data_IF_448822613226
#
_entry.id   IF_448822613226
#
_cell.length_a   1.000
_cell.length_b   1.000
_cell.length_c   1.000
_cell.angle_alpha   90.00
_cell.angle_beta   90.00
_cell.angle_gamma   90.00
#
_symmetry.space_group_name_H-M   'P 1'
#
loop_
_entity.id
_entity.type
_entity.pdbx_description
1 polymer ?
#
# COMPACT_ATOMS: atom_id res chain seq x y z
N UNK A 1 5.06 -35.28 30.13
CA UNK A 1 4.03 -34.33 29.81
C UNK A 1 4.41 -34.22 28.03
N UNK A 2 3.89 -35.09 27.12
CA UNK A 2 4.41 -35.62 26.03
C UNK A 2 3.26 -34.73 24.89
N UNK A 3 4.47 -34.83 23.82
CA UNK A 3 3.36 -34.12 22.63
C UNK A 3 2.61 -34.94 21.56
N UNK A 4 1.09 -34.77 21.54
CA UNK A 4 0.85 -35.62 20.62
C UNK A 4 0.65 -34.48 19.03
N UNK A 5 1.60 -35.48 18.71
CA UNK A 5 1.52 -35.39 16.59
C UNK A 5 0.18 -36.13 16.09
N UNK A 6 -0.37 -35.32 15.61
CA UNK A 6 -1.63 -35.93 14.08
C UNK A 6 -1.12 -35.76 13.01
N UNK A 7 -0.90 -37.05 12.25
CA UNK A 7 -0.96 -37.21 11.21
C UNK A 7 -1.95 -37.82 10.39
N UNK A 8 -1.98 -37.15 9.60
CA UNK A 8 -3.23 -37.67 8.83
C UNK A 8 -2.97 -38.39 7.14
N UNK A 9 -3.21 -39.58 7.65
CA UNK A 9 -2.68 -40.74 6.71
C UNK A 9 -3.88 -40.76 5.64
N UNK A 10 -4.32 -40.91 4.46
CA UNK A 10 -5.53 -41.26 4.38
C UNK A 10 -5.25 -42.42 2.77
N UNK A 11 -5.82 -43.49 2.81
CA UNK A 11 -5.52 -44.67 2.10
C UNK A 11 -6.19 -44.45 0.75
N UNK A 12 -5.40 -44.77 -0.21
CA UNK A 12 -5.66 -44.86 -2.07
C UNK A 12 -6.46 -46.33 -1.90
N UNK A 13 -7.53 -46.35 -2.75
CA UNK A 13 -8.48 -47.47 -2.90
C UNK A 13 -8.71 -47.49 -4.72
N UNK A 14 -7.75 -47.99 -5.16
CA UNK A 14 -7.76 -48.67 -6.72
C UNK A 14 -9.24 -49.44 -6.87
N UNK A 15 -9.92 -48.93 -7.48
CA UNK A 15 -10.96 -50.43 -7.69
C UNK A 15 -11.31 -50.30 -9.93
N UNK A 16 -10.86 -51.20 -10.21
CA UNK A 16 -11.73 -51.66 -11.59
C UNK A 16 -12.34 -51.11 -12.60
N UNK A 17 -11.79 -50.97 -13.44
CA UNK A 17 -12.26 -50.95 -14.84
C UNK A 17 -13.69 -51.88 -14.75
N UNK A 18 -14.53 -51.54 -16.43
CA UNK A 18 -15.48 -52.15 -17.34
C UNK A 18 -16.66 -52.10 -17.09
N UNK A 19 -17.56 -51.28 -17.78
CA UNK A 19 -18.81 -51.37 -18.11
C UNK A 19 -19.43 -50.07 -18.08
N UNK A 20 -18.76 -49.45 -19.05
CA UNK A 20 -20.16 -47.74 -19.29
C UNK A 20 -19.55 -47.91 -21.25
N UNK A 21 -19.46 -48.52 -21.47
CA UNK A 21 -19.06 -48.28 -23.07
C UNK A 21 -20.39 -48.63 -24.18
N UNK A 22 -21.61 -48.98 -23.21
CA UNK A 22 -22.72 -48.85 -24.47
C UNK A 22 -23.96 -48.16 -23.84
N UNK A 23 -24.12 -46.92 -23.45
CA UNK A 23 -24.98 -46.19 -23.62
C UNK A 23 -24.76 -44.95 -24.12
N UNK A 24 -23.71 -44.40 -25.21
CA UNK A 24 -23.19 -43.59 -25.17
C UNK A 24 -23.50 -43.50 -27.14
N UNK A 25 -24.27 -44.39 -27.59
CA UNK A 25 -24.46 -44.54 -29.21
C UNK A 25 -25.52 -44.08 -29.13
N UNK A 26 -26.66 -44.25 -28.66
CA UNK A 26 -28.35 -43.23 -29.37
C UNK A 26 -28.60 -41.97 -28.49
N UNK A 27 -27.53 -41.34 -27.80
CA UNK A 27 -27.83 -39.63 -27.78
C UNK A 27 -27.02 -38.72 -28.67
N UNK A 28 -26.30 -39.05 -29.52
CA UNK A 28 -25.44 -38.31 -30.12
C UNK A 28 -26.17 -37.82 -31.69
N UNK A 29 -27.47 -37.53 -31.73
CA UNK A 29 -27.76 -37.33 -32.91
C UNK A 29 -29.23 -36.32 -32.54
N UNK A 30 -29.57 -36.03 -31.90
CA UNK A 30 -30.45 -35.46 -31.47
C UNK A 30 -30.14 -33.54 -31.08
N UNK A 31 -28.63 -34.02 -30.45
CA UNK A 31 -27.75 -32.80 -29.50
C UNK A 31 -27.08 -32.38 -30.72
N UNK A 32 -26.74 -32.77 -32.04
CA UNK A 32 -25.87 -32.15 -33.00
C UNK A 32 -27.10 -30.78 -33.67
N UNK A 33 -28.97 -30.96 -33.71
CA UNK A 33 -29.41 -30.09 -34.18
C UNK A 33 -29.71 -28.35 -33.33
N UNK A 34 -29.65 -28.66 -31.66
CA UNK A 34 -29.66 -27.75 -30.81
C UNK A 34 -28.85 -26.99 -31.14
N UNK A 35 -26.95 -27.65 -31.41
CA UNK A 35 -25.66 -26.99 -31.28
C UNK A 35 -25.31 -26.37 -32.59
N UNK A 36 -26.03 -25.71 -33.98
CA UNK A 36 -26.21 -24.99 -35.09
C UNK A 36 -26.76 -24.16 -35.19
N UNK A 37 -27.60 -23.45 -34.49
CA UNK A 37 -27.66 -21.88 -33.58
C UNK A 37 -27.31 -21.06 -32.74
N UNK A 38 -26.44 -21.30 -32.26
CA UNK A 38 -25.33 -20.51 -31.40
C UNK A 38 -23.95 -20.38 -31.51
N UNK A 39 -23.75 -20.58 -33.51
CA UNK A 39 -22.07 -19.75 -33.58
C UNK A 39 -22.52 -19.03 -34.57
N UNK A 40 -23.29 -18.22 -34.26
CA UNK A 40 -23.48 -16.73 -34.92
C UNK A 40 -23.90 -15.83 -34.20
N UNK A 41 -22.90 -15.21 -33.23
CA UNK A 41 -23.88 -13.72 -32.34
C UNK A 41 -22.66 -13.42 -31.52
N UNK A 42 -21.81 -14.65 -30.33
CA UNK A 42 -21.16 -13.95 -29.12
C UNK A 42 -20.19 -13.14 -30.16
N UNK A 43 -20.30 -12.14 -30.81
CA UNK A 43 -19.18 -10.74 -30.61
C UNK A 43 -18.71 -11.12 -29.27
N UNK A 44 -17.85 -11.57 -28.87
CA UNK A 44 -16.47 -10.78 -27.90
C UNK A 44 -15.90 -9.68 -27.95
N UNK A 45 -17.03 -9.09 -27.77
CA UNK A 45 -16.11 -7.42 -27.66
C UNK A 45 -15.14 -7.41 -27.00
N UNK A 46 -13.82 -7.35 -27.96
CA UNK A 46 -12.90 -7.55 -27.07
C UNK A 46 -12.55 -6.34 -25.53
N UNK A 47 -12.44 -7.02 -24.71
CA UNK A 47 -12.54 -6.04 -23.63
C UNK A 47 -11.53 -4.57 -24.00
N UNK A 48 -12.35 -3.82 -24.08
CA UNK A 48 -11.82 -2.44 -24.19
C UNK A 48 -10.64 -1.98 -22.72
N UNK A 49 -9.44 -2.25 -23.60
CA UNK A 49 -7.77 -2.37 -22.57
C UNK A 49 -8.28 -1.04 -21.69
N UNK A 50 -9.02 -0.55 -21.00
CA UNK A 50 -9.21 0.59 -20.15
C UNK A 50 -7.98 1.20 -19.46
N UNK A 51 -7.44 2.04 -20.10
CA UNK A 51 -6.04 2.71 -19.44
C UNK A 51 -6.42 2.97 -18.03
N UNK A 52 -5.15 2.55 -17.35
CA UNK A 52 -5.01 2.95 -15.91
C UNK A 52 -4.03 4.08 -15.76
N UNK A 53 -4.70 5.40 -14.73
CA UNK A 53 -4.21 6.32 -14.75
C UNK A 53 -3.40 5.88 -13.41
N UNK A 54 -2.14 7.20 -12.82
CA UNK A 54 -1.99 7.27 -11.56
C UNK A 54 -1.72 8.46 -11.60
N UNK A 55 -2.33 8.74 -9.82
CA UNK A 55 -2.79 9.68 -9.44
C UNK A 55 -2.27 10.43 -8.12
N UNK A 56 -1.84 11.38 -8.02
CA UNK A 56 -1.29 11.44 -6.21
C UNK A 56 -2.23 12.51 -5.74
N UNK A 57 -2.80 11.72 -4.49
CA UNK A 57 -3.39 12.59 -3.51
C UNK A 57 -2.72 12.71 -2.27
N UNK A 58 -2.70 14.06 -1.57
CA UNK A 58 -2.24 14.41 -0.54
C UNK A 58 -2.94 13.46 0.85
N UNK A 59 -2.62 12.90 1.19
CA UNK A 59 -2.76 12.34 2.88
C UNK A 59 -2.64 13.47 3.85
N UNK A 60 -3.60 13.62 4.52
CA UNK A 60 -3.41 15.13 5.55
C UNK A 60 -2.96 14.48 6.55
N UNK A 61 -3.04 13.16 7.59
CA UNK A 61 -2.31 12.42 8.34
C UNK A 61 -1.00 12.19 8.21
N UNK A 62 -0.62 11.45 7.18
CA UNK A 62 0.23 10.87 6.79
C UNK A 62 1.40 12.37 6.44
N UNK A 63 0.58 13.41 6.15
CA UNK A 63 1.39 14.69 5.10
C UNK A 63 2.78 14.23 4.14
N UNK A 64 2.06 13.51 3.27
CA UNK A 64 2.40 13.24 1.90
C UNK A 64 1.62 12.58 0.98
N UNK A 65 2.30 12.56 -0.33
CA UNK A 65 1.28 12.03 -1.39
C UNK A 65 1.04 10.82 -1.35
N UNK A 66 0.06 10.07 -1.53
CA UNK A 66 -0.16 8.55 -1.94
C UNK A 66 -0.75 8.47 -3.03
N UNK A 67 -0.51 7.35 -4.00
CA UNK A 67 -0.50 6.94 -5.52
C UNK A 67 -1.58 6.27 -5.53
N UNK A 68 -2.54 6.56 -5.95
CA UNK A 68 -4.16 5.58 -6.34
C UNK A 68 -4.00 5.40 -8.08
N UNK A 69 -4.59 4.34 -8.20
CA UNK A 69 -5.00 3.80 -9.79
C UNK A 69 -6.52 4.49 -10.10
N UNK A 70 -6.53 5.31 -11.52
CA UNK A 70 -7.93 5.31 -11.33
C UNK A 70 -8.29 5.17 -13.41
N UNK A 71 -9.25 4.80 -13.64
CA UNK A 71 -9.67 4.32 -15.26
C UNK A 71 -10.27 6.22 -15.58
N UNK A 72 -11.00 7.15 -14.47
CA UNK A 72 -11.16 7.78 -15.10
C UNK A 72 -10.20 9.00 -15.53
N UNK A 73 -10.21 9.48 -16.53
CA UNK A 73 -9.27 10.51 -17.04
C UNK A 73 -9.03 11.69 -16.40
N UNK A 74 -11.05 11.85 -16.12
CA UNK A 74 -10.93 13.15 -15.73
C UNK A 74 -10.18 13.52 -14.33
N UNK A 75 -9.91 12.69 -13.67
CA UNK A 75 -9.58 12.66 -12.34
C UNK A 75 -7.66 12.76 -12.36
N UNK A 76 -7.12 12.98 -13.26
CA UNK A 76 -5.86 13.55 -13.66
C UNK A 76 -6.16 15.01 -13.71
N UNK A 77 -5.28 15.78 -12.88
CA UNK A 77 -5.62 16.99 -12.93
C UNK A 77 -3.99 17.29 -13.00
N UNK A 78 -3.33 18.47 -13.17
CA UNK A 78 -1.92 19.06 -13.02
C UNK A 78 -1.33 18.93 -11.37
N UNK A 79 -2.58 19.04 -10.54
CA UNK A 79 -1.90 18.88 -8.72
C UNK A 79 -1.87 16.92 -8.68
N UNK A 80 -3.06 16.50 -9.48
CA UNK A 80 -2.37 14.88 -9.48
C UNK A 80 -1.73 13.77 -10.15
N UNK A 81 -0.57 14.41 -11.43
CA UNK A 81 -0.07 13.80 -12.34
C UNK A 81 1.27 13.65 -11.78
N UNK A 82 1.88 14.36 -10.82
CA UNK A 82 3.01 14.02 -10.32
C UNK A 82 2.88 14.18 -8.58
N UNK A 83 4.34 13.23 -8.46
CA UNK A 83 4.24 13.66 -6.61
C UNK A 83 4.81 14.83 -6.28
N UNK A 84 5.64 15.65 -6.98
CA UNK A 84 5.81 16.57 -7.44
C UNK A 84 5.13 18.01 -7.18
N UNK A 85 3.80 17.34 -7.93
CA UNK A 85 2.95 18.52 -8.45
C UNK A 85 1.90 18.72 -6.95
N UNK A 86 1.38 17.05 -6.50
CA UNK A 86 0.79 17.24 -5.42
C UNK A 86 1.13 17.93 -4.06
N UNK A 87 1.89 17.96 -3.92
CA UNK A 87 3.24 18.28 -2.67
C UNK A 87 3.58 20.21 -3.14
N UNK A 88 3.50 20.53 -4.47
CA UNK A 88 3.56 21.79 -4.81
C UNK A 88 1.77 22.48 -4.65
N UNK A 89 1.40 21.66 -4.62
CA UNK A 89 -0.48 22.24 -4.93
C UNK A 89 -1.07 22.91 -3.11
N UNK A 90 -0.17 21.85 -2.49
CA UNK A 90 -0.58 22.07 -0.76
C UNK A 90 0.20 23.48 -0.05
N UNK A 91 1.52 23.93 -0.94
CA UNK A 91 2.30 24.76 -0.29
C UNK A 91 2.68 24.51 1.11
N UNK A 92 2.87 23.38 1.68
CA UNK A 92 3.17 22.57 3.23
C UNK A 92 4.89 22.21 2.63
N UNK A 93 5.99 22.75 3.01
CA UNK A 93 7.49 22.46 3.59
C UNK A 93 6.96 20.83 3.58
N UNK A 94 8.28 19.96 3.54
CA UNK A 94 8.32 18.67 4.04
C UNK A 94 7.97 19.06 5.92
N UNK A 95 6.66 18.49 6.06
CA UNK A 95 6.64 18.67 7.99
C UNK A 95 7.34 17.36 8.20
N UNK A 96 8.08 17.15 9.19
CA UNK A 96 8.71 16.22 10.09
C UNK A 96 7.31 15.66 10.87
N UNK A 97 7.64 14.84 11.19
CA UNK A 97 6.71 14.05 12.07
C UNK A 97 5.60 14.03 11.15
N UNK A 98 4.89 12.04 10.45
CA UNK A 98 3.95 11.84 9.69
C UNK A 98 3.59 10.89 10.69
N UNK A 99 1.74 11.58 10.34
CA UNK A 99 0.74 10.16 10.69
C UNK A 99 -0.24 10.28 11.40
N UNK A 100 -1.09 9.33 11.77
CA UNK A 100 -2.42 10.14 12.02
C UNK A 100 -2.57 11.43 13.19
N UNK A 101 -3.53 11.91 13.41
CA UNK A 101 -3.00 13.87 13.95
C UNK A 101 -3.17 12.98 16.05
N UNK A 102 -3.11 12.20 16.18
CA UNK A 102 -2.99 11.93 17.72
C UNK A 102 -1.41 11.01 18.15
N UNK A 103 -0.59 10.99 16.69
CA UNK A 103 0.61 10.30 16.33
C UNK A 103 1.90 11.40 15.46
N UNK A 104 0.72 12.25 15.25
CA UNK A 104 1.91 13.20 14.62
C UNK A 104 3.31 14.27 15.57
N UNK A 105 2.54 14.76 16.87
CA UNK A 105 3.55 15.64 17.42
C UNK A 105 3.23 15.12 19.17
N UNK A 106 2.47 13.70 19.51
CA UNK A 106 2.19 13.27 20.70
C UNK A 106 1.59 14.18 21.21
N UNK A 107 0.53 15.21 20.36
CA UNK A 107 0.26 16.36 20.97
C UNK A 107 -0.06 16.59 21.97
N UNK A 108 -0.96 15.55 22.80
CA UNK A 108 -1.88 15.19 23.76
C UNK A 108 -0.59 15.60 25.13
N UNK A 109 0.76 14.79 24.66
CA UNK A 109 1.51 14.95 25.68
C UNK A 109 2.63 15.98 25.36
N UNK A 110 2.98 16.81 24.16
CA UNK A 110 3.35 17.91 24.15
C UNK A 110 2.66 19.04 25.01
N UNK A 111 1.35 18.86 25.22
CA UNK A 111 0.08 19.88 25.56
C UNK A 111 0.52 19.72 27.26
N UNK A 112 0.64 17.96 27.46
CA UNK A 112 0.86 17.90 29.38
C UNK A 112 2.15 18.06 29.82
N UNK A 113 3.13 18.16 28.73
CA UNK A 113 4.54 18.45 29.35
C UNK A 113 4.63 20.27 29.01
N UNK A 114 3.73 20.52 28.24
CA UNK A 114 3.48 22.26 28.46
C UNK A 114 3.00 22.56 29.62
N UNK A 115 1.86 22.21 30.05
CA UNK A 115 0.69 21.88 31.24
C UNK A 115 2.18 21.75 32.30
N UNK A 116 2.63 20.81 32.41
CA UNK A 116 3.88 20.14 33.77
C UNK A 116 4.72 21.37 33.90
N UNK A 117 5.03 22.17 33.15
CA UNK A 117 6.03 23.59 33.46
C UNK A 117 7.11 23.40 32.23
N UNK A 118 6.98 22.52 31.36
CA UNK A 118 8.05 22.06 30.06
C UNK A 118 8.15 23.74 29.27
N UNK A 119 8.76 24.30 29.53
CA UNK A 119 8.95 24.90 28.57
C UNK A 119 8.95 25.60 27.27
N UNK A 120 7.92 26.02 26.48
CA UNK A 120 7.86 26.44 24.88
C UNK A 120 9.13 26.83 24.66
N UNK A 121 10.10 27.63 25.33
CA UNK A 121 11.73 27.99 24.89
C UNK A 121 12.75 27.40 24.93
N UNK A 122 12.35 26.17 25.58
CA UNK A 122 13.10 24.66 25.15
C UNK A 122 12.68 24.26 24.07
N UNK A 123 11.73 24.36 23.18
CA UNK A 123 11.30 23.88 21.92
C UNK A 123 12.18 24.53 20.96
N UNK A 124 13.10 25.41 21.12
CA UNK A 124 13.97 26.66 20.60
C UNK A 124 14.23 25.61 18.90
N UNK A 125 14.28 26.83 18.53
CA UNK A 125 15.31 27.33 17.02
C UNK A 125 16.71 27.37 17.46
N UNK A 126 17.78 26.02 16.97
CA UNK A 126 18.89 26.26 17.45
C UNK A 126 19.23 24.73 19.02
N UNK A 127 17.92 24.53 19.34
CA UNK A 127 18.68 22.83 19.81
C UNK A 127 18.80 21.59 19.10
N UNK A 128 19.59 20.59 19.63
CA UNK A 128 19.97 19.47 18.26
C UNK A 128 19.12 18.37 19.25
N UNK A 129 19.03 17.44 18.26
CA UNK A 129 18.31 15.76 19.17
C UNK A 129 19.25 15.87 20.52
N UNK A 130 20.00 15.99 20.69
CA UNK A 130 21.35 15.52 21.34
C UNK A 130 20.80 16.07 23.15
N UNK A 131 20.24 17.15 23.15
CA UNK A 131 19.97 18.01 24.30
C UNK A 131 18.20 17.49 24.73
N UNK A 132 17.24 17.04 23.61
CA UNK A 132 15.72 17.08 23.76
C UNK A 132 15.93 15.62 24.22
N UNK A 133 14.80 15.93 25.31
CA UNK A 133 14.06 14.08 25.73
C UNK A 133 12.68 14.22 24.85
N UNK A 134 12.84 13.05 24.39
CA UNK A 134 11.26 12.64 24.14
C UNK A 134 10.45 12.11 24.85
N UNK A 135 8.93 11.77 25.23
CA UNK A 135 8.22 10.96 26.42
C UNK A 135 8.71 9.56 25.81
N UNK A 136 8.43 8.72 26.54
CA UNK A 136 8.37 6.99 25.75
C UNK A 136 7.12 6.65 24.84
N UNK A 137 8.23 6.38 23.82
CA UNK A 137 7.16 6.12 22.30
C UNK A 137 7.55 7.04 21.20
N UNK A 138 8.02 7.89 21.41
CA UNK A 138 8.64 9.18 20.52
C UNK A 138 10.36 9.56 20.34
N UNK A 139 10.82 9.68 19.53
CA UNK A 139 11.99 9.50 18.97
C UNK A 139 11.77 11.35 18.42
N UNK A 140 13.20 11.80 19.30
CA UNK A 140 13.51 13.36 18.48
C UNK A 140 14.16 13.58 17.25
N UNK A 141 13.45 14.14 16.14
CA UNK A 141 13.40 14.43 14.59
C UNK A 141 13.95 16.10 14.57
N UNK A 142 14.75 16.15 13.77
CA UNK A 142 15.63 17.29 13.25
C UNK A 142 14.69 17.94 12.12
N UNK A 143 13.50 18.61 12.49
CA UNK A 143 12.92 19.42 11.68
C UNK A 143 13.79 20.36 10.05
N UNK A 144 13.14 20.49 8.42
CA UNK A 144 14.13 21.02 7.83
C UNK A 144 14.22 22.40 7.79
N UNK A 145 13.46 22.99 9.27
CA UNK A 145 14.17 24.29 9.47
C UNK A 145 14.80 24.54 10.46
N UNK A 146 15.56 23.15 11.30
CA UNK A 146 16.08 23.37 12.11
C UNK A 146 15.77 23.37 13.63
N UNK A 147 14.37 22.98 13.49
CA UNK A 147 13.61 22.98 14.52
C UNK A 147 13.39 21.74 15.35
N UNK A 148 13.68 21.71 16.49
CA UNK A 148 13.96 20.03 16.92
C UNK A 148 12.07 19.77 17.56
N UNK A 149 11.83 18.13 17.26
CA UNK A 149 10.10 17.95 17.55
C UNK A 149 10.46 16.46 18.08
N UNK A 150 9.27 15.95 18.60
CA UNK A 150 9.19 14.10 19.46
C UNK A 150 8.19 14.03 18.29
N UNK A 151 8.67 13.15 17.82
CA UNK A 151 7.81 12.23 16.59
C UNK A 151 7.35 11.12 17.14
N UNK A 152 6.18 10.61 17.20
CA UNK A 152 6.07 8.82 17.26
C UNK A 152 6.86 8.14 16.90
N UNK A 153 7.77 7.26 17.54
CA UNK A 153 8.76 6.03 17.05
C UNK A 153 8.10 5.52 15.60
N UNK A 154 5.99 4.86 16.14
CA UNK A 154 5.82 3.85 15.25
C UNK A 154 5.59 4.53 14.22
N UNK A 155 5.01 5.73 13.80
CA UNK A 155 4.84 6.02 12.75
C UNK A 155 5.61 6.77 11.81
N UNK A 156 6.74 7.32 12.42
CA UNK A 156 7.94 7.65 11.92
C UNK A 156 8.58 6.89 11.17
N UNK A 157 8.86 5.80 11.54
CA UNK A 157 10.08 4.62 11.01
C UNK A 157 8.98 3.79 10.06
N UNK A 158 7.33 3.46 10.11
CA UNK A 158 6.72 3.15 9.19
C UNK A 158 6.26 4.13 8.16
N UNK A 159 6.60 5.58 8.17
CA UNK A 159 6.65 6.26 6.91
C UNK A 159 8.18 5.70 6.44
N UNK A 160 9.16 6.07 6.81
CA UNK A 160 10.81 5.76 6.32
C UNK A 160 10.82 4.60 5.76
N UNK A 161 10.19 3.55 6.40
CA UNK A 161 10.06 2.18 5.39
C UNK A 161 9.15 2.23 4.16
N UNK A 162 8.21 2.66 4.10
CA UNK A 162 7.49 3.06 2.88
C UNK A 162 8.37 3.70 2.11
N UNK A 163 9.03 4.80 2.65
CA UNK A 163 9.90 5.67 1.30
C UNK A 163 11.30 4.63 0.98
N UNK A 164 11.52 4.37 1.76
CA UNK A 164 13.01 3.18 1.22
C UNK A 164 13.11 2.81 0.10
N UNK A 165 13.61 3.18 -0.62
CA UNK A 165 13.69 2.34 -1.83
C UNK A 165 14.58 0.99 -2.04
N UNK A 166 14.50 0.20 -0.99
CA UNK A 166 14.43 -1.03 -1.46
C UNK A 166 13.10 -1.78 -0.40
N UNK A 167 12.54 -2.75 -1.33
CA UNK A 167 11.43 -3.66 -0.81
C UNK A 167 11.80 -4.73 0.58
N UNK A 168 10.98 -5.40 1.34
CA UNK A 168 11.31 -6.07 1.80
C UNK A 168 12.16 -7.52 1.05
N UNK A 169 13.27 -7.79 1.38
CA UNK A 169 14.31 -8.97 0.83
C UNK A 169 15.02 -8.10 -0.60
N UNK A 170 15.30 -6.70 -0.14
CA UNK A 170 16.11 -6.15 -0.66
C UNK A 170 16.47 -5.87 -2.47
N UNK A 171 14.91 -6.40 -2.95
CA UNK A 171 14.92 -5.62 -4.49
C UNK A 171 14.40 -4.02 -4.30
N UNK A 172 14.49 -3.48 -5.44
CA UNK A 172 14.25 -2.14 -5.96
C UNK A 172 12.64 -1.91 -5.88
N UNK A 173 12.69 -0.92 -5.08
CA UNK A 173 11.23 -0.50 -5.25
C UNK A 173 11.35 0.64 -6.26
N UNK A 174 10.70 0.55 -7.42
CA UNK A 174 10.01 1.35 -8.51
C UNK A 174 9.84 2.51 -8.54
N UNK A 175 10.42 3.38 -9.03
CA UNK A 175 10.34 4.88 -8.68
C UNK A 175 9.41 5.63 -10.18
N UNK A 176 8.62 6.48 -10.11
CA UNK A 176 8.32 7.44 -11.08
C UNK A 176 8.15 8.38 -10.43
N UNK A 177 8.58 9.64 -11.57
CA UNK A 177 9.56 10.42 -12.03
C UNK A 177 9.97 10.99 -10.50
N UNK A 178 10.73 9.77 -10.47
CA UNK A 178 11.97 9.54 -9.31
C UNK A 178 11.43 9.43 -7.87
N UNK A 179 10.40 8.88 -7.55
CA UNK A 179 9.44 9.01 -6.52
C UNK A 179 9.44 7.57 -6.48
N UNK A 180 9.39 6.48 -4.85
CA UNK A 180 8.83 5.40 -4.58
C UNK A 180 6.84 5.66 -5.02
N UNK A 181 6.25 4.93 -5.77
CA UNK A 181 4.58 4.67 -6.07
C UNK A 181 4.05 4.02 -4.17
N UNK A 182 3.72 4.69 -3.27
CA UNK A 182 3.63 4.47 -2.30
C UNK A 182 1.88 4.72 -1.99
N UNK A 183 0.85 3.76 -1.39
CA UNK A 183 -0.28 3.80 -0.81
C UNK A 183 -0.46 3.16 0.53
N UNK A 184 -1.87 3.52 0.82
CA UNK A 184 -2.09 3.05 2.13
C UNK A 184 -2.44 1.33 1.97
N UNK A 185 -2.85 0.66 0.70
CA UNK A 185 -3.00 -0.48 0.41
C UNK A 185 -2.70 -0.61 -0.88
N UNK A 186 -2.98 -2.29 -1.32
CA UNK A 186 -2.66 -2.65 -2.51
C UNK A 186 -4.29 -2.92 -2.75
N UNK A 187 -5.38 -2.46 -3.01
CA UNK A 187 -6.50 -1.96 -3.53
C UNK A 187 -6.31 -1.15 -4.58
N UNK A 188 -5.74 0.21 -3.69
CA UNK A 188 -5.68 1.48 -4.36
C UNK A 188 -4.42 1.38 -4.74
N UNK A 189 -3.30 0.40 -5.26
CA UNK A 189 -2.07 0.52 -5.36
C UNK A 189 -2.21 -0.48 -6.94
N UNK A 190 -2.43 0.00 -8.01
CA UNK A 190 -1.87 -0.68 -9.34
C UNK A 190 0.30 -0.16 -9.34
N UNK A 191 0.31 -1.92 -9.76
CA UNK A 191 1.94 -1.52 -10.41
C UNK A 191 1.99 -2.12 -11.62
N UNK A 192 3.03 -1.64 -12.28
CA UNK A 192 3.97 -1.79 -13.86
C UNK A 192 3.75 -2.97 -13.87
N UNK A 193 4.35 -3.15 -15.28
CA UNK A 193 4.72 -4.75 -15.35
C UNK A 193 5.97 -5.44 -14.74
N UNK A 194 5.84 -6.81 -14.16
CA UNK A 194 6.57 -7.37 -13.58
C UNK A 194 6.97 -6.63 -12.56
N UNK A 195 6.11 -6.20 -11.53
CA UNK A 195 6.40 -5.46 -10.20
C UNK A 195 4.75 -5.97 -9.59
N UNK A 196 5.07 -6.28 -8.39
CA UNK A 196 3.27 -6.43 -7.21
C UNK A 196 3.35 -5.22 -6.30
N UNK A 197 2.42 -5.52 -5.78
CA UNK A 197 2.39 -4.56 -4.52
C UNK A 197 2.47 -5.24 -3.19
N UNK A 198 3.44 -4.94 -2.55
CA UNK A 198 3.60 -5.13 -1.37
C UNK A 198 3.31 -4.80 0.59
N UNK A 199 3.03 -4.92 0.91
CA UNK A 199 2.24 -4.58 1.79
C UNK A 199 3.51 -4.30 3.13
N UNK A 200 4.16 -2.88 3.17
CA UNK A 200 5.68 -2.69 3.86
C UNK A 200 5.25 -2.71 5.61
N UNK A 201 4.61 -2.19 6.07
CA UNK A 201 3.87 -2.39 7.35
C UNK A 201 2.28 -1.66 7.28
N UNK A 202 1.68 -1.79 8.70
CA UNK A 202 0.22 -1.67 8.53
C UNK A 202 -0.57 -0.66 8.00
N UNK A 203 0.32 0.23 7.90
CA UNK A 203 -0.11 1.98 7.50
C UNK A 203 0.00 2.05 5.77
N UNK A 204 0.86 0.99 5.00
CA UNK A 204 1.64 1.57 3.59
C UNK A 204 1.37 0.13 3.45
N UNK A 205 0.97 0.38 1.70
CA UNK A 205 1.86 -0.73 0.79
C UNK A 205 2.89 0.12 -0.49
N UNK A 206 3.43 -0.58 -1.19
CA UNK A 206 4.63 -0.18 -2.24
C UNK A 206 4.63 -0.64 -3.19
N UNK A 207 5.15 -0.34 -4.47
CA UNK A 207 5.25 -1.26 -5.76
C UNK A 207 6.36 -1.93 -5.48
N UNK A 208 7.01 -2.89 -5.51
CA UNK A 208 7.92 -3.78 -5.81
C UNK A 208 8.65 -4.87 -7.23
N UNK A 209 9.58 -5.09 -7.31
CA UNK A 209 10.15 -6.17 -8.16
C UNK A 209 9.09 -7.40 -7.86
N UNK A 210 8.67 -8.17 -8.80
CA UNK A 210 8.40 -9.23 -8.81
C UNK A 210 8.82 -10.41 -8.40
#
# INVERSE_FOLDING_TARGET
MTPTQNTCSSPITLRKENHFLHCIFEMSLKICALLGACLFGLSLAAPKSSQTYYVWNFDQDWQTCLSRSTTDKNHVTYATQSRRNCFSSIGVGHMGCTGPENGKYGKAQLEANLKAGVKVDQMMPNRDCNTATCPKGYACDMGMYGGVRCCNIKYRDASYQVHDDKCPGGSEAPKVDGHVQIAMDCKNLKCGTGQKCVVINEFFAKCCKA
#
